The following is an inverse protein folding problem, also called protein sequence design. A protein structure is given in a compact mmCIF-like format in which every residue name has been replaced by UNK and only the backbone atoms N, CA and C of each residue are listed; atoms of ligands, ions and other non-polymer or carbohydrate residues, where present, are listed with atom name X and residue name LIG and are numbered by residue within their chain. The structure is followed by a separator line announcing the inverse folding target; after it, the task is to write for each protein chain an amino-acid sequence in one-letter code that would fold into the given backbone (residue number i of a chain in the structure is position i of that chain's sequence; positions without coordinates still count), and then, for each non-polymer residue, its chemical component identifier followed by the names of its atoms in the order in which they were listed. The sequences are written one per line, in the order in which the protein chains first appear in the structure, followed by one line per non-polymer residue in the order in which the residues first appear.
data_IF_778181461548
#
_entry.id   IF_778181461548
#
_cell.length_a   1.000
_cell.length_b   1.000
_cell.length_c   1.000
_cell.angle_alpha   90.00
_cell.angle_beta   90.00
_cell.angle_gamma   90.00
#
_symmetry.space_group_name_H-M   'P 1'
#
loop_
_entity.id
_entity.type
_entity.pdbx_description
1 polymer ?
#
# COMPACT_ATOMS: atom_id res chain seq x y z
N UNK A 1 12.03 14.51 -12.29
CA UNK A 1 11.71 13.27 -12.99
C UNK A 1 12.90 12.42 -12.21
N UNK A 2 13.15 11.06 -12.51
CA UNK A 2 14.32 10.66 -12.52
C UNK A 2 14.75 9.76 -13.33
N UNK A 3 16.06 9.81 -13.58
CA UNK A 3 16.97 10.11 -14.27
C UNK A 3 18.24 9.10 -14.40
N UNK A 4 18.41 8.23 -15.62
CA UNK A 4 20.07 7.76 -15.27
C UNK A 4 21.21 8.82 -15.06
N UNK A 5 21.98 8.28 -14.25
CA UNK A 5 23.40 9.41 -14.07
C UNK A 5 23.87 9.48 -15.71
N UNK A 6 25.12 10.57 -15.41
CA UNK A 6 25.82 10.55 -16.43
C UNK A 6 26.87 10.79 -16.15
N UNK A 7 28.57 10.98 -16.67
CA UNK A 7 29.44 11.02 -16.07
C UNK A 7 29.56 12.75 -15.75
N UNK A 8 28.88 13.48 -16.30
CA UNK A 8 28.54 14.75 -16.23
C UNK A 8 27.89 15.21 -14.53
N UNK A 9 27.48 14.26 -13.97
CA UNK A 9 26.68 14.28 -13.02
C UNK A 9 27.53 14.06 -11.77
N UNK A 10 28.70 13.58 -11.70
CA UNK A 10 29.84 12.97 -11.02
C UNK A 10 29.83 13.86 -9.69
N UNK A 11 29.86 15.21 -10.15
CA UNK A 11 30.34 16.44 -8.98
C UNK A 11 29.35 17.05 -8.40
N UNK A 12 27.96 16.75 -9.11
CA UNK A 12 26.75 16.85 -8.35
C UNK A 12 26.17 15.92 -7.39
N UNK A 13 26.79 14.41 -7.56
CA UNK A 13 26.33 13.74 -6.88
C UNK A 13 27.47 13.54 -5.83
N UNK A 14 28.60 13.86 -5.41
CA UNK A 14 29.74 13.99 -4.50
C UNK A 14 29.30 14.88 -3.52
N UNK A 15 28.53 16.25 -3.96
CA UNK A 15 27.97 17.38 -3.38
C UNK A 15 26.58 17.27 -2.68
N UNK A 16 25.70 15.86 -3.35
CA UNK A 16 24.41 15.21 -2.63
C UNK A 16 25.12 14.59 -1.86
N UNK A 17 25.79 13.61 -1.83
CA UNK A 17 26.22 12.49 -0.83
C UNK A 17 27.07 13.31 0.34
N UNK A 18 27.59 14.06 0.15
CA UNK A 18 28.54 15.19 1.42
C UNK A 18 27.19 15.43 2.15
N UNK A 19 26.63 16.00 1.61
CA UNK A 19 25.17 16.86 2.37
C UNK A 19 24.47 15.82 2.92
N UNK A 20 23.66 14.71 2.06
CA UNK A 20 23.07 13.82 2.87
C UNK A 20 23.53 13.12 3.69
N UNK A 21 24.87 12.87 4.06
CA UNK A 21 25.67 11.85 5.00
C UNK A 21 25.99 12.42 6.21
N UNK A 22 26.81 13.77 5.87
CA UNK A 22 27.76 14.67 7.00
C UNK A 22 27.11 14.79 7.77
N UNK A 23 25.87 14.63 8.82
CA UNK A 23 25.14 14.50 9.67
C UNK A 23 25.49 13.11 10.46
N UNK A 24 25.79 12.30 9.64
CA UNK A 24 25.71 10.42 10.71
C UNK A 24 27.23 10.64 10.56
N UNK A 25 28.02 11.35 10.90
CA UNK A 25 29.57 10.69 10.82
C UNK A 25 30.07 11.00 12.07
N UNK A 26 29.16 12.16 13.43
CA UNK A 26 29.29 12.09 15.13
C UNK A 26 28.49 10.61 15.24
N UNK A 27 27.01 10.32 14.53
CA UNK A 27 26.58 8.98 15.15
C UNK A 27 27.33 7.59 15.03
N UNK A 28 28.02 7.46 13.91
CA UNK A 28 28.49 6.07 13.04
C UNK A 28 29.80 6.44 13.75
N UNK A 29 30.58 7.95 13.93
CA UNK A 29 32.13 7.50 14.73
C UNK A 29 33.22 7.21 13.18
N UNK A 30 32.62 7.23 12.27
CA UNK A 30 33.34 7.27 11.05
C UNK A 30 32.52 8.12 9.98
N UNK A 31 33.26 8.17 8.68
CA UNK A 31 32.62 8.59 7.92
C UNK A 31 31.72 7.65 6.96
N UNK A 32 30.36 7.55 6.57
CA UNK A 32 29.58 6.54 6.26
C UNK A 32 30.36 5.99 5.02
N UNK A 33 29.75 4.42 4.58
CA UNK A 33 30.30 4.10 3.46
C UNK A 33 29.75 4.78 2.00
N UNK A 34 28.58 4.99 1.88
CA UNK A 34 27.99 6.03 1.09
C UNK A 34 29.16 7.01 0.36
N UNK A 35 30.01 7.78 1.62
CA UNK A 35 31.14 9.06 1.54
C UNK A 35 32.47 8.63 0.57
N UNK A 36 32.57 7.15 1.04
CA UNK A 36 34.14 6.52 0.82
C UNK A 36 33.16 5.65 -0.96
N UNK A 37 32.47 5.86 -1.65
CA UNK A 37 32.11 5.00 -2.58
C UNK A 37 32.62 5.80 -3.87
N UNK A 38 33.22 4.97 -4.64
CA UNK A 38 33.61 5.30 -5.97
C UNK A 38 31.95 5.41 -7.07
N UNK A 39 31.64 6.26 -7.18
CA UNK A 39 30.33 6.18 -8.29
C UNK A 39 30.40 6.64 -9.81
N UNK A 40 31.80 6.95 -10.28
CA UNK A 40 32.32 6.65 -11.63
C UNK A 40 31.57 5.17 -12.17
N UNK A 41 32.12 4.31 -11.84
CA UNK A 41 32.13 2.88 -12.36
C UNK A 41 31.22 2.46 -12.29
N UNK A 42 29.93 2.80 -10.87
CA UNK A 42 28.58 3.06 -11.16
C UNK A 42 28.07 3.08 -11.92
N UNK A 43 28.25 4.32 -12.13
CA UNK A 43 27.68 5.25 -13.09
C UNK A 43 27.80 4.70 -14.89
N UNK A 44 28.70 4.32 -15.03
CA UNK A 44 29.48 3.22 -16.17
C UNK A 44 28.99 2.07 -16.13
N UNK A 45 28.06 1.48 -15.39
CA UNK A 45 27.64 0.48 -15.26
C UNK A 45 26.05 0.78 -14.97
N UNK A 46 25.76 1.84 -14.94
CA UNK A 46 24.51 2.79 -15.24
C UNK A 46 23.32 1.83 -14.04
N UNK A 47 23.77 1.86 -12.81
CA UNK A 47 23.35 1.81 -11.86
C UNK A 47 22.75 2.59 -10.83
N UNK A 48 22.99 3.70 -11.09
CA UNK A 48 23.01 5.19 -10.56
C UNK A 48 22.02 5.84 -11.21
N UNK A 49 20.59 6.54 -10.88
CA UNK A 49 19.96 7.07 -10.75
C UNK A 49 19.63 8.16 -9.81
N UNK A 50 18.89 9.40 -10.89
CA UNK A 50 18.83 10.98 -10.29
C UNK A 50 17.67 11.36 -9.99
N UNK A 51 17.39 11.78 -9.07
CA UNK A 51 15.86 12.90 -9.20
C UNK A 51 16.51 13.87 -9.34
N UNK A 52 16.09 14.31 -10.73
CA UNK A 52 16.28 16.10 -11.15
C UNK A 52 14.91 16.66 -10.88
N UNK A 53 15.27 17.87 -10.23
CA UNK A 53 13.94 18.72 -10.01
C UNK A 53 14.58 19.89 -10.40
N UNK A 54 14.03 20.45 -11.77
CA UNK A 54 13.92 21.88 -12.51
C UNK A 54 15.42 21.75 -12.66
N UNK A 55 16.43 20.99 -13.51
CA UNK A 55 17.54 21.05 -13.30
C UNK A 55 18.50 20.65 -12.33
N UNK A 56 18.03 20.48 -11.10
CA UNK A 56 19.03 20.13 -9.75
C UNK A 56 18.64 18.65 -9.50
N UNK A 57 20.24 18.09 -9.71
CA UNK A 57 19.91 17.04 -8.94
C UNK A 57 19.79 16.99 -6.79
N UNK A 58 18.22 16.60 -6.61
CA UNK A 58 18.14 16.55 -5.27
C UNK A 58 17.87 14.94 -4.57
N UNK A 59 18.45 14.24 -5.27
CA UNK A 59 18.21 12.66 -5.28
C UNK A 59 19.13 11.81 -6.07
N UNK A 60 19.54 10.43 -5.36
CA UNK A 60 20.10 9.34 -5.67
C UNK A 60 19.95 8.14 -5.58
N UNK A 61 19.88 7.09 -6.13
CA UNK A 61 19.07 5.69 -6.23
C UNK A 61 20.24 4.78 -6.55
N UNK A 62 20.83 4.19 -6.00
CA UNK A 62 22.17 2.88 -6.58
C UNK A 62 21.10 1.16 -6.83
N UNK A 63 20.90 1.08 -8.00
CA UNK A 63 20.13 -0.01 -8.00
C UNK A 63 21.40 -1.26 -8.48
N UNK A 64 21.24 -2.98 -7.71
CA UNK A 64 22.43 -3.41 -8.52
C UNK A 64 21.18 -4.75 -8.54
N UNK A 65 21.07 -5.38 -9.65
CA UNK A 65 20.57 -6.80 -10.23
C UNK A 65 21.45 -8.07 -9.31
N UNK A 66 20.97 -8.67 -8.54
CA UNK A 66 21.64 -9.57 -7.61
C UNK A 66 20.73 -11.08 -8.47
N UNK A 67 20.88 -12.04 -8.09
CA UNK A 67 20.00 -13.47 -8.74
C UNK A 67 18.80 -13.37 -8.53
N UNK A 68 18.16 -13.23 -7.63
CA UNK A 68 16.47 -13.23 -7.06
C UNK A 68 16.29 -12.29 -6.23
N UNK A 69 17.22 -10.65 -6.85
CA UNK A 69 16.88 -9.72 -6.01
C UNK A 69 17.29 -8.16 -7.13
N UNK A 70 16.71 -7.07 -6.42
CA UNK A 70 16.97 -6.00 -6.95
C UNK A 70 17.71 -4.92 -5.54
N UNK A 71 19.37 -5.09 -5.23
CA UNK A 71 19.33 -4.17 -4.24
C UNK A 71 19.76 -2.85 -4.20
N UNK A 72 18.26 -2.21 -3.36
CA UNK A 72 18.96 -0.55 -2.66
C UNK A 72 20.32 -0.58 -2.63
N UNK A 73 21.26 -0.47 -3.23
CA UNK A 73 22.67 0.28 -2.48
C UNK A 73 23.01 0.89 -1.42
N UNK A 74 22.50 1.98 -2.31
CA UNK A 74 22.26 3.34 -1.73
C UNK A 74 20.83 4.87 -2.14
N UNK A 75 20.41 5.08 -1.72
CA UNK A 75 19.05 6.05 -1.60
C UNK A 75 19.68 7.31 -0.36
N UNK A 76 19.95 8.38 -1.41
CA UNK A 76 20.06 9.36 -1.12
C UNK A 76 18.97 10.75 -1.11
N UNK A 77 18.66 11.96 -0.11
CA UNK A 77 18.13 12.88 -0.44
C UNK A 77 18.78 13.61 -0.08
N UNK A 78 18.90 15.50 -0.94
CA UNK A 78 19.14 16.30 -0.41
C UNK A 78 18.18 16.87 0.54
N UNK A 79 19.44 17.26 2.06
CA UNK A 79 18.69 17.96 3.07
C UNK A 79 17.73 19.13 2.98
N UNK A 80 17.55 20.29 2.15
CA UNK A 80 17.21 21.14 1.38
C UNK A 80 15.47 20.46 0.92
N UNK A 81 15.75 18.81 0.76
CA UNK A 81 14.71 18.61 -0.14
C UNK A 81 13.91 17.32 0.46
N UNK A 82 14.33 16.92 2.05
CA UNK A 82 13.58 16.32 3.12
C UNK A 82 12.24 16.80 3.14
N UNK A 83 11.41 15.65 3.49
CA UNK A 83 9.48 16.13 3.81
C UNK A 83 8.79 16.43 2.86
N UNK A 84 9.31 16.30 1.79
CA UNK A 84 8.95 16.80 0.44
C UNK A 84 8.43 15.14 -0.71
N UNK A 85 8.68 14.21 0.28
CA UNK A 85 7.97 12.84 -0.35
C UNK A 85 9.03 11.61 -1.63
N UNK A 86 10.49 12.83 -1.92
CA UNK A 86 11.23 12.38 -2.94
C UNK A 86 11.77 11.06 -2.53
N UNK A 87 12.12 10.73 -1.22
CA UNK A 87 12.72 9.46 -0.78
C UNK A 87 11.93 8.38 -1.06
N UNK A 88 10.10 8.55 -0.81
CA UNK A 88 9.66 7.92 -1.21
C UNK A 88 9.30 7.28 -2.93
N UNK A 89 9.36 8.18 -3.50
CA UNK A 89 9.19 8.38 -5.21
C UNK A 89 10.38 7.43 -5.31
N UNK A 90 11.65 7.52 -4.63
CA UNK A 90 12.72 7.15 -5.44
C UNK A 90 12.97 5.43 -5.17
N UNK A 91 12.06 5.16 -3.56
CA UNK A 91 11.72 3.46 -3.70
C UNK A 91 11.12 3.33 -4.26
N UNK A 92 9.70 4.12 -4.36
CA UNK A 92 8.91 3.00 -5.44
C UNK A 92 9.11 3.05 -6.99
N UNK A 93 10.15 3.53 -7.34
CA UNK A 93 10.93 3.55 -9.04
C UNK A 93 11.49 2.34 -9.11
N UNK A 94 12.36 2.35 -7.84
CA UNK A 94 13.47 0.69 -7.34
C UNK A 94 12.09 -0.25 -7.50
N UNK A 95 11.12 0.16 -6.81
CA UNK A 95 10.26 -0.92 -7.00
C UNK A 95 9.56 -1.17 -8.25
N UNK A 96 9.41 -0.69 -8.90
CA UNK A 96 8.99 -0.46 -10.95
C UNK A 96 9.91 -1.17 -11.21
N UNK A 97 11.30 -1.40 -11.32
CA UNK A 97 12.31 -1.06 -11.53
C UNK A 97 12.94 -3.09 -11.59
N UNK A 98 12.66 -3.16 -10.50
CA UNK A 98 12.75 -5.00 -9.65
C UNK A 98 11.28 -5.73 -10.82
N UNK A 99 10.10 -5.14 -10.48
CA UNK A 99 9.22 -5.79 -11.24
C UNK A 99 9.44 -5.62 -13.16
N UNK A 100 9.97 -4.69 -13.69
CA UNK A 100 10.39 -4.67 -14.99
C UNK A 100 11.66 -5.67 -15.25
N UNK A 101 12.29 -6.09 -14.29
CA UNK A 101 13.35 -7.24 -14.33
C UNK A 101 12.87 -8.16 -13.85
N UNK A 102 11.33 -8.71 -13.82
CA UNK A 102 11.17 -10.00 -13.15
C UNK A 102 11.58 -10.36 -11.66
N UNK A 103 12.22 -9.18 -11.15
CA UNK A 103 12.72 -9.55 -9.77
C UNK A 103 11.77 -9.60 -8.47
N UNK A 104 11.68 -10.97 -7.88
CA UNK A 104 10.74 -10.81 -7.02
C UNK A 104 10.72 -10.29 -5.78
N UNK A 105 11.99 -9.57 -5.37
CA UNK A 105 12.39 -9.02 -4.15
C UNK A 105 13.09 -8.23 -4.47
N UNK A 106 13.06 -7.06 -3.37
CA UNK A 106 14.03 -5.53 -3.38
C UNK A 106 14.78 -6.08 -1.83
N UNK A 107 15.85 -5.40 -1.84
CA UNK A 107 16.88 -5.74 -1.13
C UNK A 107 17.55 -4.56 -0.37
N UNK A 108 17.64 -3.97 0.38
CA UNK A 108 18.50 -2.82 1.04
C UNK A 108 19.11 -3.20 2.73
N UNK A 109 20.09 -2.67 2.79
CA UNK A 109 20.34 -2.57 4.69
C UNK A 109 20.60 -0.71 4.67
N UNK A 110 21.04 -0.82 6.11
CA UNK A 110 21.49 0.79 6.75
C UNK A 110 21.81 0.40 7.88
N UNK A 111 22.65 1.43 8.41
CA UNK A 111 23.72 1.45 9.25
C UNK A 111 22.36 1.33 10.22
N UNK A 112 22.99 0.39 11.99
CA UNK A 112 22.47 0.59 12.68
C UNK A 112 21.89 1.60 13.55
N UNK A 113 23.13 2.43 13.52
CA UNK A 113 22.87 3.89 13.88
C UNK A 113 21.61 4.69 13.10
N UNK A 114 21.18 4.46 12.59
CA UNK A 114 20.42 5.31 11.55
C UNK A 114 18.58 4.75 11.72
N UNK A 115 18.21 4.48 13.01
CA UNK A 115 17.10 3.79 13.36
C UNK A 115 15.73 4.75 12.95
N UNK A 116 15.70 6.11 12.47
CA UNK A 116 14.86 6.44 11.75
C UNK A 116 14.60 6.40 10.22
N UNK A 117 15.74 5.13 9.57
CA UNK A 117 15.67 4.59 8.23
C UNK A 117 15.00 3.70 8.65
N UNK A 118 15.33 2.81 9.69
CA UNK A 118 14.51 1.44 10.02
C UNK A 118 13.24 1.57 10.01
N UNK A 119 12.64 2.51 10.52
CA UNK A 119 10.99 2.91 10.77
C UNK A 119 10.46 2.53 9.44
N UNK A 120 11.03 3.92 8.11
CA UNK A 120 10.59 4.23 7.32
C UNK A 120 10.88 2.89 6.39
N UNK A 121 11.50 1.75 6.39
CA UNK A 121 11.73 1.21 5.51
C UNK A 121 10.52 -0.17 6.35
N UNK A 122 10.82 -0.05 7.43
CA UNK A 122 9.20 -1.03 8.00
C UNK A 122 8.06 -0.52 7.41
N UNK A 123 7.61 1.12 8.14
CA UNK A 123 6.37 0.61 7.16
C UNK A 123 6.17 1.21 5.63
N UNK A 124 7.68 1.20 4.68
CA UNK A 124 7.14 0.99 3.45
C UNK A 124 7.32 -0.53 3.24
N UNK A 125 7.11 -1.52 3.86
CA UNK A 125 6.45 -3.04 4.12
C UNK A 125 7.92 -4.12 4.06
N UNK A 126 9.15 -2.71 4.36
CA UNK A 126 10.66 -3.87 4.25
C UNK A 126 10.28 -4.64 5.58
N UNK A 127 10.77 -6.41 5.55
CA UNK A 127 10.88 -6.69 7.15
C UNK A 127 12.86 -6.92 7.33
N UNK A 128 13.02 -6.88 8.55
CA UNK A 128 14.43 -7.05 8.58
C UNK A 128 14.72 -8.52 8.66
N UNK A 129 15.86 -8.83 8.28
CA UNK A 129 16.07 -10.22 7.80
C UNK A 129 17.14 -10.66 9.17
N UNK A 130 18.45 -9.60 9.06
CA UNK A 130 19.11 -9.96 9.65
C UNK A 130 20.37 -9.13 9.84
N UNK A 131 20.88 -8.80 11.36
CA UNK A 131 21.99 -7.44 11.44
C UNK A 131 23.51 -8.39 11.24
N UNK A 132 24.04 -7.73 11.22
CA UNK A 132 25.67 -7.91 10.11
C UNK A 132 26.50 -7.01 10.23
N UNK A 133 27.80 -7.14 10.55
CA UNK A 133 28.95 -6.07 10.20
C UNK A 133 29.21 -6.54 8.86
N UNK A 134 29.39 -5.32 7.64
CA UNK A 134 29.39 -5.55 6.94
C UNK A 134 30.08 -4.19 6.12
N UNK A 135 31.33 -4.20 5.42
CA UNK A 135 32.44 -3.43 5.44
C UNK A 135 33.09 -2.64 6.41
N UNK A 136 33.23 -2.97 7.59
CA UNK A 136 33.32 -2.38 8.86
C UNK A 136 31.96 -1.74 9.39
N UNK A 137 30.95 -1.37 8.75
CA UNK A 137 29.73 -0.91 9.29
C UNK A 137 28.44 -2.14 10.36
N UNK A 138 28.30 -1.55 10.84
CA UNK A 138 26.97 -2.31 11.51
C UNK A 138 25.65 -2.03 10.87
N UNK A 139 25.31 -3.39 10.02
CA UNK A 139 24.15 -2.68 9.17
C UNK A 139 22.51 -3.74 9.51
N UNK A 140 21.73 -3.36 9.37
CA UNK A 140 20.26 -4.05 9.32
C UNK A 140 20.16 -4.26 7.70
N UNK A 141 19.87 -5.87 7.79
CA UNK A 141 19.46 -6.28 6.10
C UNK A 141 17.89 -6.23 6.22
N UNK A 142 17.70 -5.48 5.09
CA UNK A 142 16.25 -5.75 5.18
C UNK A 142 15.64 -6.04 3.43
N UNK A 143 14.28 -6.64 3.18
CA UNK A 143 13.57 -7.44 2.05
C UNK A 143 11.69 -6.78 1.97
N UNK A 144 11.87 -6.71 0.78
CA UNK A 144 10.41 -7.11 0.64
C UNK A 144 10.30 -7.40 -0.73
N UNK A 145 8.90 -8.40 -0.75
CA UNK A 145 8.73 -8.95 -2.30
C UNK A 145 8.28 -7.99 -3.03
N UNK A 146 8.26 -7.69 -4.29
CA UNK A 146 7.91 -7.25 -5.05
C UNK A 146 6.87 -7.65 -6.38
N UNK A 147 5.73 -7.19 -6.31
CA UNK A 147 4.72 -7.20 -6.99
C UNK A 147 3.58 -8.06 -6.04
N UNK A 148 3.48 -8.20 -4.61
CA UNK A 148 2.31 -8.28 -3.98
C UNK A 148 2.39 -10.15 -3.83
N UNK A 149 3.31 -10.69 -3.97
CA UNK A 149 3.13 -12.30 -3.86
C UNK A 149 4.57 -12.67 -3.32
N UNK A 150 4.42 -13.50 -2.36
CA UNK A 150 5.80 -14.50 -2.03
C UNK A 150 6.69 -15.51 -3.00
N UNK A 151 7.56 -15.89 -2.74
CA UNK A 151 8.90 -17.27 -3.29
C UNK A 151 7.42 -18.25 -3.67
N UNK A 152 6.58 -18.42 -3.00
CA UNK A 152 5.59 -19.57 -3.54
C UNK A 152 4.89 -19.14 -4.53
N UNK A 153 4.55 -17.65 -5.27
CA UNK A 153 3.44 -16.95 -5.62
C UNK A 153 2.47 -16.69 -4.98
N UNK A 154 2.41 -17.11 -3.91
CA UNK A 154 0.92 -16.78 -3.19
C UNK A 154 0.98 -15.08 -2.93
N UNK A 155 -0.30 -14.53 -3.03
CA UNK A 155 -0.01 -13.27 -2.48
C UNK A 155 0.08 -13.06 -1.07
N UNK A 156 0.46 -11.90 -0.95
CA UNK A 156 1.54 -11.71 0.52
C UNK A 156 0.06 -11.53 0.95
N UNK A 157 0.46 -11.73 2.61
CA UNK A 157 -0.44 -12.02 3.62
C UNK A 157 -0.12 -10.28 4.42
N UNK A 158 -0.99 -9.93 5.47
CA UNK A 158 -0.46 -9.35 6.07
C UNK A 158 0.82 -9.85 7.05
N UNK A 159 1.64 -8.82 7.82
CA UNK A 159 3.09 -9.06 8.41
C UNK A 159 2.36 -9.06 9.83
N UNK A 160 2.71 -10.50 10.64
CA UNK A 160 2.78 -10.55 11.71
C UNK A 160 3.36 -9.49 12.61
N UNK A 161 3.04 -8.59 12.66
CA UNK A 161 3.66 -7.64 13.37
C UNK A 161 2.71 -7.30 14.31
N UNK A 162 3.06 -6.61 15.65
CA UNK A 162 2.60 -5.96 16.88
C UNK A 162 1.67 -4.78 16.30
N UNK A 163 0.59 -4.71 17.10
CA UNK A 163 -0.47 -3.93 16.46
C UNK A 163 0.21 -2.76 17.42
N UNK A 164 -0.01 -1.31 16.62
CA UNK A 164 0.83 -0.12 17.20
C UNK A 164 0.10 0.45 18.96
N UNK A 165 0.70 0.41 19.73
CA UNK A 165 0.62 0.56 21.25
C UNK A 165 -0.98 1.41 21.63
N UNK A 166 -0.46 2.57 20.59
CA UNK A 166 -1.33 3.59 20.99
C UNK A 166 -3.09 3.30 20.84
N UNK A 167 -3.00 2.49 19.92
CA UNK A 167 -4.60 1.59 19.58
C UNK A 167 -5.01 0.50 20.37
N UNK A 168 -4.48 0.39 21.63
CA UNK A 168 -4.79 -0.78 21.99
C UNK A 168 -5.97 -0.60 22.98
N UNK A 169 -6.09 0.46 23.75
CA UNK A 169 -6.79 1.09 24.42
C UNK A 169 -8.64 1.03 23.79
N UNK A 170 -8.41 1.70 22.71
CA UNK A 170 -9.61 1.49 21.79
C UNK A 170 -10.06 -0.37 21.32
N UNK A 171 -9.27 -0.51 21.16
CA UNK A 171 -9.12 -1.80 20.93
C UNK A 171 -9.41 -2.99 21.59
N UNK A 172 -8.91 -3.07 22.88
CA UNK A 172 -9.58 -3.62 23.84
C UNK A 172 -11.21 -2.95 24.19
N UNK A 173 -11.56 -1.78 24.58
CA UNK A 173 -12.64 -1.12 24.96
C UNK A 173 -13.66 -1.72 23.40
N UNK A 174 -13.44 -1.66 22.23
CA UNK A 174 -14.16 -2.47 21.15
C UNK A 174 -14.43 -3.85 21.80
N UNK A 175 -12.98 -4.69 21.59
CA UNK A 175 -13.17 -5.62 22.26
C UNK A 175 -14.94 -6.24 23.25
N UNK A 176 -13.99 -5.34 24.80
CA UNK A 176 -15.35 -5.65 25.77
C UNK A 176 -16.67 -5.46 25.04
N UNK A 177 -16.99 -3.93 24.19
CA UNK A 177 -17.88 -3.11 23.92
C UNK A 177 -19.06 -4.82 23.69
N UNK A 178 -18.28 -4.81 22.29
CA UNK A 178 -18.60 -5.95 21.48
C UNK A 178 -19.25 -7.12 22.12
N UNK A 179 -18.29 -7.56 23.19
CA UNK A 179 -18.76 -9.11 23.85
C UNK A 179 -19.87 -8.61 24.94
N UNK A 180 -19.42 -7.42 25.35
CA UNK A 180 -20.70 -7.52 26.69
C UNK A 180 -22.35 -7.36 26.41
N UNK A 181 -22.40 -6.51 24.88
CA UNK A 181 -23.58 -6.47 24.44
C UNK A 181 -24.34 -7.26 23.13
N UNK A 182 -23.36 -8.22 22.34
CA UNK A 182 -23.42 -9.15 20.98
C UNK A 182 -22.37 -10.46 21.54
N UNK A 183 -22.26 -10.90 22.45
CA UNK A 183 -21.89 -12.12 22.62
C UNK A 183 -22.58 -13.25 22.46
N UNK A 184 -23.52 -13.31 21.77
CA UNK A 184 -24.95 -14.90 21.52
C UNK A 184 -24.44 -14.74 20.37
N UNK A 185 -24.54 -13.20 19.38
CA UNK A 185 -23.87 -12.92 17.92
C UNK A 185 -22.78 -13.27 17.08
N UNK A 186 -21.84 -12.30 18.27
CA UNK A 186 -20.35 -13.23 17.69
C UNK A 186 -19.47 -14.00 17.62
N UNK A 187 -18.72 -14.00 16.17
CA UNK A 187 -17.89 -15.46 16.39
C UNK A 187 -16.20 -14.77 16.23
N UNK A 188 -15.79 -13.93 15.43
CA UNK A 188 -14.79 -13.23 15.94
C UNK A 188 -14.69 -11.78 14.92
N UNK A 189 -14.00 -10.88 15.72
CA UNK A 189 -13.36 -9.44 15.30
C UNK A 189 -12.43 -9.44 14.61
N UNK A 190 -12.15 -8.78 13.60
CA UNK A 190 -10.88 -9.15 13.21
C UNK A 190 -10.76 -7.16 12.33
N UNK A 191 -8.99 -6.98 12.80
CA UNK A 191 -9.17 -5.87 11.83
C UNK A 191 -8.84 -5.80 10.38
N UNK A 192 -8.78 -4.36 9.67
CA UNK A 192 -8.03 -4.55 8.32
C UNK A 192 -7.60 -3.36 8.41
N UNK A 193 -7.17 -3.13 7.65
CA UNK A 193 -6.88 -1.09 6.45
C UNK A 193 -5.46 -0.58 7.73
N UNK A 194 -5.10 0.34 8.06
CA UNK A 194 -3.75 0.47 8.14
C UNK A 194 -3.76 0.67 9.73
N UNK A 195 -4.25 0.25 10.90
CA UNK A 195 -4.86 -0.42 12.16
C UNK A 195 -3.81 -1.58 12.05
N UNK A 196 -4.47 -2.68 11.41
CA UNK A 196 -3.94 -4.22 11.04
C UNK A 196 -2.61 -3.88 10.36
N UNK A 197 -2.44 -2.94 9.79
CA UNK A 197 -1.11 -2.39 8.44
C UNK A 197 -0.02 -2.46 9.95
N UNK A 198 0.04 -1.77 11.18
CA UNK A 198 0.37 -1.09 11.66
C UNK A 198 1.13 0.06 11.59
N UNK A 199 0.03 1.11 10.25
CA UNK A 199 0.68 2.25 9.89
C UNK A 199 -0.05 2.99 9.57
N UNK A 200 -0.91 3.47 10.73
CA UNK A 200 -2.35 4.16 10.83
C UNK A 200 -1.13 5.17 11.87
N UNK A 201 -2.14 6.60 11.80
CA UNK A 201 -1.72 7.84 12.09
C UNK A 201 -2.78 8.27 12.93
N UNK A 202 -2.77 8.55 13.93
CA UNK A 202 -3.63 9.34 15.32
C UNK A 202 -4.34 10.64 14.74
N UNK A 203 -5.15 10.53 14.98
CA UNK A 203 -6.45 11.42 14.39
C UNK A 203 -7.13 11.39 12.92
N UNK A 204 -6.20 10.69 12.23
CA UNK A 204 -6.24 10.85 10.58
C UNK A 204 -6.73 9.68 10.01
N UNK A 205 -6.32 8.34 10.85
CA UNK A 205 -6.58 7.27 10.38
C UNK A 205 -8.22 5.93 10.89
N UNK A 206 -8.93 5.47 10.10
CA UNK A 206 -10.13 4.89 10.15
C UNK A 206 -9.69 3.64 10.93
N UNK A 207 -10.40 3.19 11.98
CA UNK A 207 -10.56 1.98 12.55
C UNK A 207 -11.88 1.05 11.43
N UNK A 208 -11.21 0.34 10.45
CA UNK A 208 -11.28 -0.68 9.87
C UNK A 208 -12.14 -2.33 10.80
N UNK A 209 -13.29 -2.56 11.01
CA UNK A 209 -13.57 -3.78 11.63
C UNK A 209 -14.15 -4.31 10.44
N UNK A 210 -13.84 -6.25 10.53
CA UNK A 210 -14.58 -6.95 10.20
C UNK A 210 -15.16 -8.38 11.29
N UNK A 211 -16.69 -8.15 11.34
CA UNK A 211 -17.35 -8.70 12.23
C UNK A 211 -17.63 -10.33 11.69
N UNK A 212 -17.43 -11.34 12.32
CA UNK A 212 -18.11 -12.35 11.98
C UNK A 212 -18.86 -13.42 12.83
N UNK A 213 -20.37 -13.38 11.92
CA UNK A 213 -21.69 -13.22 12.83
C UNK A 213 -21.63 -15.13 13.37
N UNK A 214 -22.43 -15.70 14.26
CA UNK A 214 -22.42 -16.99 14.46
C UNK A 214 -23.66 -17.14 13.32
N UNK A 215 -24.55 -16.18 12.96
CA UNK A 215 -26.15 -16.59 12.40
C UNK A 215 -26.53 -15.14 11.73
N UNK A 216 -27.18 -14.96 10.41
CA UNK A 216 -27.54 -13.85 10.05
C UNK A 216 -28.08 -13.45 11.12
N UNK A 217 -27.54 -11.98 11.09
CA UNK A 217 -28.50 -10.93 12.20
C UNK A 217 -29.98 -10.38 11.74
N UNK A 218 -30.50 -10.03 12.53
CA UNK A 218 -31.88 -9.08 12.41
C UNK A 218 -32.38 -8.12 12.12
N UNK A 219 -32.79 -7.23 12.03
CA UNK A 219 -32.59 -5.79 11.53
C UNK A 219 -32.72 -5.26 12.98
N UNK A 220 -32.97 -5.63 14.23
CA UNK A 220 -32.43 -5.28 15.76
C UNK A 220 -30.94 -5.51 15.76
N UNK A 221 -30.25 -6.70 15.41
CA UNK A 221 -28.73 -6.74 15.92
C UNK A 221 -28.06 -5.39 14.92
N UNK A 222 -28.69 -5.39 14.03
CA UNK A 222 -27.68 -4.77 12.83
C UNK A 222 -28.23 -3.27 13.62
N UNK A 223 -29.30 -2.98 13.82
CA UNK A 223 -29.48 -1.42 14.49
C UNK A 223 -28.44 -1.83 15.90
N UNK A 224 -28.82 -2.69 16.48
CA UNK A 224 -27.67 -2.56 18.13
C UNK A 224 -26.60 -2.16 17.55
N UNK A 225 -25.42 -2.97 16.25
CA UNK A 225 -24.40 -3.21 15.80
C UNK A 225 -24.26 -1.67 15.87
N UNK A 226 -24.95 -0.74 14.77
CA UNK A 226 -25.00 0.78 14.32
C UNK A 226 -24.51 1.44 15.52
N UNK A 227 -25.55 1.21 16.78
CA UNK A 227 -25.67 2.19 17.71
C UNK A 227 -23.98 1.86 18.39
N UNK A 228 -23.30 0.73 18.82
CA UNK A 228 -22.67 0.42 19.38
C UNK A 228 -21.38 1.23 18.53
N UNK A 229 -20.95 0.68 17.21
CA UNK A 229 -20.37 1.78 16.63
C UNK A 229 -19.71 2.96 16.70
N UNK A 230 -21.08 3.77 16.73
CA UNK A 230 -21.29 5.07 16.94
C UNK A 230 -21.15 5.66 18.26
N UNK A 231 -21.03 4.73 19.42
CA UNK A 231 -20.53 5.14 20.81
C UNK A 231 -19.23 5.33 20.87
N UNK A 232 -18.89 3.66 20.15
CA UNK A 232 -17.33 3.66 20.27
C UNK A 232 -16.55 4.99 19.13
N UNK A 233 -17.13 5.21 18.26
CA UNK A 233 -16.61 6.36 17.48
C UNK A 233 -16.62 7.63 18.16
N UNK A 234 -17.63 8.05 19.10
CA UNK A 234 -17.78 9.05 20.12
C UNK A 234 -16.47 9.01 21.13
N UNK A 235 -16.29 8.04 21.46
CA UNK A 235 -15.64 7.81 22.71
C UNK A 235 -14.15 7.51 22.52
N UNK A 236 -13.59 7.08 21.07
CA UNK A 236 -12.25 7.24 20.42
C UNK A 236 -11.74 8.46 19.36
N UNK A 237 -11.33 9.69 19.96
CA UNK A 237 -11.13 10.40 18.70
C UNK A 237 -9.65 10.49 18.29
N UNK A 238 -9.07 9.04 18.48
CA UNK A 238 -7.97 8.79 18.33
C UNK A 238 -8.03 8.00 16.43
N UNK A 239 -9.22 8.08 16.10
CA UNK A 239 -9.58 7.51 15.08
C UNK A 239 -10.57 8.49 13.70
N UNK A 240 -10.46 8.78 12.82
CA UNK A 240 -11.25 10.04 12.49
C UNK A 240 -12.68 8.89 12.30
N UNK A 241 -13.08 7.59 11.72
CA UNK A 241 -14.06 6.75 11.74
C UNK A 241 -13.71 5.61 12.18
N UNK A 242 -15.15 4.84 12.72
CA UNK A 242 -15.02 3.57 12.84
C UNK A 242 -16.25 2.73 11.80
N UNK A 243 -15.69 1.57 10.63
CA UNK A 243 -16.58 1.10 9.83
C UNK A 243 -16.53 -0.58 10.34
N UNK A 244 -17.88 -0.72 10.47
CA UNK A 244 -17.94 -2.68 10.47
C UNK A 244 -18.39 -2.97 8.95
N UNK A 245 -17.46 -3.77 8.40
CA UNK A 245 -18.31 -5.00 7.55
C UNK A 245 -18.43 -6.31 7.88
N UNK A 246 -19.84 -6.64 7.72
CA UNK A 246 -20.56 -7.93 8.89
C UNK A 246 -20.59 -8.93 7.50
N UNK A 247 -20.30 -9.69 8.17
CA UNK A 247 -20.38 -11.23 7.27
C UNK A 247 -21.26 -12.22 8.62
N UNK A 248 -21.28 -13.58 7.52
CA UNK A 248 -21.73 -14.77 8.86
C UNK A 248 -20.54 -15.97 8.04
N UNK A 249 -20.60 -16.69 9.36
CA UNK A 249 -19.64 -17.68 9.80
C UNK A 249 -20.12 -18.49 8.77
N UNK A 250 -20.99 -18.56 8.18
CA UNK A 250 -21.48 -19.85 6.77
C UNK A 250 -21.23 -19.43 5.17
N UNK A 251 -21.34 -17.48 5.27
CA UNK A 251 -21.12 -16.63 4.90
C UNK A 251 -19.33 -16.84 4.63
N UNK A 252 -18.94 -16.99 4.90
CA UNK A 252 -17.17 -16.96 4.80
C UNK A 252 -16.58 -18.16 4.85
N UNK A 253 -17.24 -19.21 5.16
CA UNK A 253 -17.11 -20.80 4.68
C UNK A 253 -17.46 -21.13 3.87
N UNK A 254 -18.62 -20.01 2.89
CA UNK A 254 -19.33 -21.03 1.56
C UNK A 254 -18.82 -21.11 0.77
N UNK A 255 -18.09 -22.08 -0.15
CA UNK A 255 -17.27 -22.56 -1.31
C UNK A 255 -17.46 -21.25 -2.20
N UNK A 256 -18.55 -20.49 -2.73
CA UNK A 256 -18.98 -19.67 -3.77
C UNK A 256 -18.12 -18.37 -3.30
N UNK A 257 -18.00 -18.31 -1.86
CA UNK A 257 -17.22 -17.09 -1.39
C UNK A 257 -15.92 -17.22 -1.28
N UNK A 258 -15.21 -18.08 -1.79
CA UNK A 258 -13.96 -17.83 -1.24
C UNK A 258 -13.23 -17.54 -1.81
N UNK A 259 -12.94 -17.20 -3.35
CA UNK A 259 -12.61 -16.05 -3.68
C UNK A 259 -12.99 -14.22 -3.56
N UNK A 260 -14.10 -14.02 -2.41
CA UNK A 260 -14.33 -13.20 -1.89
C UNK A 260 -13.78 -12.95 -0.77
N UNK A 261 -15.19 -13.51 0.66
CA UNK A 261 -14.79 -13.64 2.10
C UNK A 261 -13.09 -14.24 2.21
N UNK A 262 -13.13 -15.32 1.60
CA UNK A 262 -12.00 -15.98 2.09
C UNK A 262 -10.34 -15.32 1.91
N UNK A 263 -10.76 -15.30 0.79
CA UNK A 263 -9.32 -13.90 0.29
C UNK A 263 -9.10 -13.11 1.24
N UNK A 264 -10.35 -11.94 0.87
CA UNK A 264 -10.32 -11.15 2.06
C UNK A 264 -9.59 -11.41 3.73
N UNK A 265 -10.38 -12.13 4.35
CA UNK A 265 -9.43 -12.69 5.80
C UNK A 265 -8.44 -13.35 5.40
N UNK A 266 -7.75 -14.37 4.32
CA UNK A 266 -6.52 -14.53 4.56
C UNK A 266 -5.47 -13.29 4.31
N UNK A 267 -5.99 -12.28 2.86
CA UNK A 267 -4.84 -11.65 2.72
C UNK A 267 -5.09 -9.98 3.92
N UNK A 268 -6.13 -9.67 3.75
CA UNK A 268 -6.12 -8.23 4.84
C UNK A 268 -7.03 -8.36 5.98
N UNK A 269 -7.02 -9.44 6.46
CA UNK A 269 -7.48 -9.02 7.84
C UNK A 269 -6.43 -9.67 8.74
N UNK A 270 -6.58 -9.18 10.32
CA UNK A 270 -6.35 -9.77 11.26
C UNK A 270 -7.11 -10.15 12.60
N UNK A 271 -7.42 -11.26 12.61
CA UNK A 271 -7.67 -11.66 14.11
C UNK A 271 -7.48 -11.22 15.16
N UNK A 272 -8.25 -10.37 15.94
CA UNK A 272 -8.00 -10.24 17.47
C UNK A 272 -8.65 -10.12 18.67
N UNK A 273 -9.83 -11.21 18.44
CA UNK A 273 -10.64 -12.04 19.20
C UNK A 273 -11.43 -12.89 18.44
N UNK A 274 -12.31 -13.96 19.14
CA UNK A 274 -12.62 -15.27 18.59
C UNK A 274 -12.24 -16.19 17.70
N UNK A 275 -12.63 -17.06 17.00
CA UNK A 275 -12.31 -18.09 16.33
C UNK A 275 -11.67 -17.83 15.04
N UNK A 276 -9.98 -17.93 14.82
CA UNK A 276 -9.68 -17.24 13.94
C UNK A 276 -10.16 -18.13 12.70
N UNK A 277 -10.84 -17.67 11.45
CA UNK A 277 -11.10 -18.57 10.49
C UNK A 277 -10.22 -18.47 9.11
N UNK A 278 -9.31 -17.64 9.53
CA UNK A 278 -8.20 -17.63 8.35
C UNK A 278 -7.38 -18.51 8.20
N UNK A 279 -7.36 -19.37 9.58
CA UNK A 279 -6.60 -21.00 9.61
C UNK A 279 -7.67 -22.14 8.23
N UNK A 280 -8.66 -21.83 7.70
CA UNK A 280 -9.14 -22.80 7.01
C UNK A 280 -8.70 -22.06 5.40
N UNK A 281 -8.75 -21.13 5.31
CA UNK A 281 -7.63 -21.03 3.76
C UNK A 281 -6.28 -20.87 3.52
N UNK A 282 -5.89 -21.80 2.92
CA UNK A 282 -4.25 -21.37 1.94
C UNK A 282 -4.15 -20.08 1.34
N UNK A 283 -3.46 -20.00 1.35
CA UNK A 283 -3.11 -18.59 0.61
C UNK A 283 -3.34 -18.48 -0.78
N UNK A 284 -3.85 -17.52 -1.81
CA UNK A 284 -4.65 -17.67 -2.60
C UNK A 284 -3.13 -17.10 -3.63
N UNK A 285 -3.39 -17.77 -4.94
CA UNK A 285 -2.43 -17.07 -6.36
C UNK A 285 -3.34 -16.12 -6.94
N UNK A 286 -2.22 -15.19 -7.50
CA UNK A 286 -2.94 -14.16 -7.98
C UNK A 286 -4.17 -14.14 -9.23
N UNK A 287 -4.99 -15.06 -9.18
CA UNK A 287 -6.04 -15.29 -10.19
C UNK A 287 -6.99 -14.14 -10.36
N UNK A 288 -7.95 -13.50 -11.37
CA UNK A 288 -8.70 -13.37 -11.92
C UNK A 288 -9.90 -13.03 -11.34
N UNK A 289 -10.44 -14.42 -11.04
CA UNK A 289 -11.53 -14.79 -10.49
C UNK A 289 -11.42 -13.55 -8.63
N UNK A 290 -10.35 -13.84 -8.24
CA UNK A 290 -10.40 -13.16 -6.72
C UNK A 290 -10.53 -11.31 -7.42
N UNK A 291 -10.00 -11.06 -8.24
CA UNK A 291 -10.61 -9.79 -8.82
C UNK A 291 -11.54 -9.09 -9.03
N UNK A 292 -12.67 -10.03 -9.65
CA UNK A 292 -13.85 -9.83 -10.05
C UNK A 292 -15.00 -10.18 -8.69
N UNK A 293 -14.64 -11.01 -7.97
CA UNK A 293 -15.10 -11.58 -6.48
C UNK A 293 -14.97 -10.34 -5.65
N UNK A 294 -14.50 -9.53 -5.48
CA UNK A 294 -13.95 -8.39 -4.75
C UNK A 294 -14.70 -7.14 -5.02
N UNK A 295 -14.98 -7.20 -6.47
CA UNK A 295 -15.74 -5.77 -6.96
C UNK A 295 -16.63 -6.53 -8.32
N UNK A 296 -17.40 -7.26 -7.25
CA UNK A 296 -19.03 -7.63 -7.84
C UNK A 296 -20.14 -6.52 -7.72
N UNK A 297 -19.88 -5.51 -6.99
CA UNK A 297 -20.79 -4.82 -6.97
C UNK A 297 -20.43 -3.66 -7.77
N UNK A 298 -18.46 -3.13 -8.24
CA UNK A 298 -18.21 -2.13 -8.94
C UNK A 298 -19.28 -1.16 -9.66
N UNK A 299 -20.11 -1.28 -10.42
CA UNK A 299 -20.99 -1.13 -11.37
C UNK A 299 -21.52 -0.21 -10.72
N UNK A 300 -22.47 -0.68 -9.94
CA UNK A 300 -23.29 0.06 -8.19
C UNK A 300 -22.61 1.25 -7.90
N UNK A 301 -21.23 1.13 -7.90
CA UNK A 301 -20.37 1.96 -6.74
C UNK A 301 -19.78 2.98 -7.60
N UNK A 302 -19.42 2.33 -8.93
CA UNK A 302 -18.76 3.98 -9.58
C UNK A 302 -20.15 4.61 -10.19
N UNK A 303 -21.21 4.54 -10.12
CA UNK A 303 -22.65 5.06 -10.34
C UNK A 303 -22.55 5.90 -9.20
N UNK A 304 -22.55 5.31 -7.86
CA UNK A 304 -22.76 6.18 -6.95
C UNK A 304 -21.60 7.78 -6.74
N UNK A 305 -20.56 7.15 -6.93
CA UNK A 305 -19.49 8.31 -6.98
C UNK A 305 -19.61 9.55 -7.82
N UNK A 306 -20.19 8.69 -9.36
CA UNK A 306 -20.39 9.28 -10.29
C UNK A 306 -21.54 10.82 -10.27
N UNK A 307 -22.71 10.18 -9.27
CA UNK A 307 -23.71 11.16 -9.03
C UNK A 307 -23.67 11.78 -8.21
N UNK A 308 -22.72 11.34 -6.77
CA UNK A 308 -22.18 11.83 -6.04
C UNK A 308 -21.42 13.33 -6.54
N UNK A 309 -20.55 12.95 -7.25
CA UNK A 309 -19.30 14.50 -7.72
C UNK A 309 -19.99 15.23 -8.40
N UNK A 310 -21.26 15.14 -9.20
CA UNK A 310 -21.97 15.99 -9.70
C UNK A 310 -22.74 16.73 -8.81
N UNK A 311 -23.14 16.32 -7.42
CA UNK A 311 -23.78 16.52 -6.55
C UNK A 311 -23.46 17.10 -5.56
N UNK A 312 -21.86 17.18 -5.61
CA UNK A 312 -20.84 17.59 -4.26
C UNK A 312 -21.42 19.31 -4.24
N UNK A 313 -22.44 19.33 -3.21
CA UNK A 313 -22.54 20.65 -2.81
C UNK A 313 -21.25 21.87 -2.45
N UNK A 314 -19.69 21.27 -2.00
CA UNK A 314 -18.99 21.90 -1.88
C UNK A 314 -17.30 21.03 -1.83
N UNK A 315 -16.58 21.96 -2.35
CA UNK A 315 -15.18 21.77 -2.48
C UNK A 315 -14.21 20.66 -1.60
N UNK A 316 -14.85 20.97 -0.43
CA UNK A 316 -14.49 19.93 0.21
C UNK A 316 -14.88 18.11 0.29
N UNK A 317 -16.96 18.02 -0.16
CA UNK A 317 -17.01 17.24 -0.21
C UNK A 317 -16.98 16.18 -1.71
N UNK A 318 -16.50 17.09 -2.67
CA UNK A 318 -16.05 16.88 -3.84
C UNK A 318 -14.66 16.25 -4.18
N UNK A 319 -13.39 17.24 -3.52
CA UNK A 319 -11.93 16.59 -2.91
C UNK A 319 -12.32 15.36 -2.73
N UNK A 320 -12.92 15.16 -1.49
CA UNK A 320 -12.94 13.37 -1.14
C UNK A 320 -13.68 12.84 -1.57
N UNK A 321 -14.65 12.97 -2.69
CA UNK A 321 -15.47 12.06 -3.44
C UNK A 321 -14.67 11.42 -4.55
N UNK A 322 -13.81 12.68 -5.23
CA UNK A 322 -12.45 12.11 -6.63
C UNK A 322 -11.77 11.46 -5.76
N UNK A 323 -11.32 11.42 -4.88
CA UNK A 323 -9.94 10.98 -3.95
C UNK A 323 -10.45 9.10 -3.76
N UNK A 324 -11.60 9.11 -3.13
CA UNK A 324 -12.37 7.92 -3.18
C UNK A 324 -12.36 7.07 -4.21
N UNK A 325 -13.29 7.75 -5.58
CA UNK A 325 -13.65 7.49 -6.53
C UNK A 325 -12.09 6.98 -7.58
N UNK A 326 -11.24 7.66 -7.27
CA UNK A 326 -9.76 7.40 -7.91
C UNK A 326 -8.86 6.02 -7.55
N UNK A 327 -9.36 6.15 -6.06
CA UNK A 327 -8.58 4.69 -5.72
C UNK A 327 -9.76 3.95 -5.80
N UNK A 328 -11.08 3.52 -5.67
CA UNK A 328 -11.93 2.49 -6.54
C UNK A 328 -11.92 2.58 -7.80
N UNK A 329 -11.53 2.80 -8.60
CA UNK A 329 -11.07 2.95 -10.27
C UNK A 329 -9.92 2.32 -10.55
N UNK A 330 -8.91 2.78 -9.84
CA UNK A 330 -7.53 2.07 -9.87
C UNK A 330 -7.64 0.44 -9.19
N UNK A 331 -8.35 0.72 -8.38
CA UNK A 331 -8.40 -0.88 -7.76
C UNK A 331 -8.99 -1.50 -8.46
N UNK A 332 -10.22 -1.52 -8.94
CA UNK A 332 -11.12 -1.97 -10.39
C UNK A 332 -10.43 -2.21 -11.74
N UNK A 333 -9.35 -1.76 -12.29
CA UNK A 333 -8.49 -1.86 -12.99
C UNK A 333 -7.72 -3.50 -13.45
N UNK A 334 -7.28 -3.80 -11.71
CA UNK A 334 -7.44 -5.32 -11.27
C UNK A 334 -7.89 -6.70 -12.05
N UNK A 335 -9.31 -6.01 -12.05
CA UNK A 335 -10.38 -7.21 -12.87
C UNK A 335 -10.01 -7.42 -14.11
N UNK A 336 -9.18 -6.95 -14.80
CA UNK A 336 -8.61 -7.20 -16.37
C UNK A 336 -7.97 -7.79 -16.43
N UNK A 337 -6.97 -8.26 -15.56
CA UNK A 337 -5.51 -9.31 -15.18
C UNK A 337 -5.58 -10.23 -15.93
N UNK A 338 -4.79 -10.76 -16.21
CA UNK A 338 -4.51 -12.28 -16.97
C UNK A 338 -4.78 -12.96 -15.85
N UNK A 339 -4.98 -14.49 -15.75
CA UNK A 339 -4.54 -15.39 -15.28
C UNK A 339 -2.96 -16.18 -15.19
N UNK A 340 -1.88 -15.33 -16.28
CA UNK A 340 -0.63 -15.38 -16.45
C UNK A 340 -0.28 -14.72 -15.68
N UNK A 341 -0.49 -13.39 -15.16
CA UNK A 341 -0.18 -12.35 -14.50
C UNK A 341 0.47 -13.13 -13.22
N UNK A 342 1.83 -13.30 -12.77
CA UNK A 342 2.43 -13.55 -11.73
C UNK A 342 2.39 -12.39 -10.45
N UNK A 343 2.20 -11.50 -10.79
CA UNK A 343 1.85 -10.42 -9.55
C UNK A 343 0.66 -9.73 -9.13
N UNK A 344 0.52 -9.55 -8.08
CA UNK A 344 -0.69 -8.76 -7.10
C UNK A 344 -0.34 -7.77 -6.55
N UNK A 345 -0.94 -6.33 -7.31
CA UNK A 345 -1.05 -5.05 -6.97
C UNK A 345 -1.25 -4.67 -5.48
N UNK A 346 -0.24 -3.83 -4.96
CA UNK A 346 -0.33 -3.75 -3.26
C UNK A 346 -0.91 -2.23 -2.82
N UNK A 347 -0.27 -1.33 -3.78
CA UNK A 347 -0.13 -0.01 -4.16
C UNK A 347 -1.38 0.51 -5.06
N UNK A 348 -1.61 1.85 -4.76
CA UNK A 348 -2.20 2.52 -5.79
C UNK A 348 -1.17 2.55 -7.16
N UNK A 349 0.19 2.48 -7.24
CA UNK A 349 0.88 2.92 -7.91
C UNK A 349 1.25 1.38 -8.37
N UNK A 350 0.96 0.32 -7.52
CA UNK A 350 0.50 -0.59 -8.36
C UNK A 350 -0.17 -1.54 -9.53
N UNK A 351 -1.69 -0.73 -8.92
CA UNK A 351 -3.05 -0.54 -9.63
C UNK A 351 -2.86 -0.02 -11.07
N UNK A 352 -2.39 1.36 -10.86
CA UNK A 352 -2.30 2.10 -11.89
C UNK A 352 -1.17 1.53 -13.08
N UNK A 353 -0.20 1.02 -12.85
CA UNK A 353 1.25 0.43 -13.31
C UNK A 353 0.32 -0.74 -14.12
N UNK A 354 -0.37 -1.66 -13.53
CA UNK A 354 -1.00 -2.87 -13.85
C UNK A 354 -2.05 -2.43 -14.99
N UNK A 355 -2.92 -0.93 -14.83
CA UNK A 355 -3.99 -0.55 -15.51
C UNK A 355 -3.14 -0.51 -17.06
N UNK A 356 -2.05 0.16 -17.01
CA UNK A 356 -1.68 0.89 -18.12
C UNK A 356 -1.17 -0.48 -19.01
N UNK A 357 -0.23 -1.76 -18.42
CA UNK A 357 0.06 -2.40 -19.39
C UNK A 357 -0.45 -3.18 -19.49
N UNK A 358 -1.87 -3.54 -18.98
CA UNK A 358 -3.09 -4.39 -19.36
C UNK A 358 -4.13 -3.85 -20.85
N UNK A 359 -4.49 -2.40 -20.49
CA UNK A 359 -5.49 -2.01 -20.92
C UNK A 359 -4.68 -0.60 -21.36
N UNK A 360 -3.85 -0.05 -22.11
CA UNK A 360 -3.21 1.19 -22.91
C UNK A 360 -3.68 2.32 -23.33
N UNK A 361 -4.92 2.43 -23.54
CA UNK A 361 -5.44 2.98 -24.02
C UNK A 361 -6.54 3.81 -22.58
N UNK A 362 -6.29 3.41 -21.10
CA UNK A 362 -6.86 3.61 -20.40
C UNK A 362 -5.08 4.17 -19.43
N UNK A 363 -4.11 4.26 -20.06
CA UNK A 363 -2.81 5.25 -19.59
C UNK A 363 -2.65 6.29 -18.93
N UNK A 364 -4.03 7.14 -19.66
CA UNK A 364 -3.90 8.24 -19.46
C UNK A 364 -4.98 8.97 -17.85
N UNK A 365 -6.18 7.47 -17.96
CA UNK A 365 -7.10 7.73 -16.89
C UNK A 365 -6.23 6.83 -15.69
N UNK A 366 -5.57 6.22 -15.59
CA UNK A 366 -3.88 5.54 -14.67
C UNK A 366 -3.49 6.57 -14.08
N UNK A 367 -2.93 7.57 -14.65
CA UNK A 367 -2.21 9.10 -14.03
C UNK A 367 -3.68 9.90 -13.53
N UNK A 368 -4.09 9.57 -14.36
CA UNK A 368 -5.40 10.70 -13.89
C UNK A 368 -5.63 10.83 -12.41
N UNK A 369 -6.39 9.46 -12.41
CA UNK A 369 -6.49 8.85 -10.58
C UNK A 369 -5.40 8.40 -10.07
N UNK A 370 -4.49 8.40 -10.00
CA UNK A 370 -3.31 8.08 -9.32
C UNK A 370 -2.93 9.60 -8.83
N UNK A 371 -3.22 10.71 -9.48
CA UNK A 371 -2.96 12.16 -9.11
C UNK A 371 -3.96 12.33 -7.88
N UNK A 372 -5.06 12.08 -8.66
CA UNK A 372 -6.33 12.57 -7.56
C UNK A 372 -6.98 11.82 -6.30
N UNK A 373 -5.86 10.41 -6.20
CA UNK A 373 -5.87 9.48 -5.39
C UNK A 373 -5.14 9.98 -4.36
N UNK A 374 -4.25 11.24 -4.20
CA UNK A 374 -3.58 11.69 -3.50
C UNK A 374 -3.94 13.29 -3.15
N UNK A 375 -4.11 14.42 -4.79
CA UNK A 375 -4.22 15.54 -4.28
C UNK A 375 -5.28 15.89 -5.59
N UNK A 376 -6.70 15.61 -4.75
CA UNK A 376 -7.60 16.05 -6.14
C UNK A 376 -7.99 17.18 -6.43
N UNK A 377 -8.13 18.26 -7.51
CA UNK A 377 -7.71 19.46 -7.96
C UNK A 377 -8.61 19.59 -9.33
N UNK A 378 -9.18 18.33 -9.95
CA UNK A 378 -9.87 18.42 -10.86
C UNK A 378 -11.10 19.55 -10.78
N UNK A 379 -11.83 20.09 -11.61
CA UNK A 379 -13.56 20.50 -11.71
C UNK A 379 -14.55 18.92 -11.50
N UNK A 380 -15.68 18.70 -11.10
CA UNK A 380 -16.92 17.94 -11.37
C UNK A 380 -16.80 17.50 -12.73
N UNK A 381 -16.55 18.11 -13.46
CA UNK A 381 -16.96 18.24 -15.32
C UNK A 381 -15.89 16.87 -16.00
N UNK A 382 -14.63 17.86 -15.28
CA UNK A 382 -13.34 17.15 -15.55
C UNK A 382 -13.38 15.63 -15.43
N UNK A 383 -13.10 15.62 -13.96
CA UNK A 383 -13.33 14.58 -13.33
C UNK A 383 -14.33 13.77 -13.75
N UNK A 384 -15.97 14.06 -14.02
CA UNK A 384 -16.51 12.92 -14.42
C UNK A 384 -16.54 12.40 -16.08
N UNK A 385 -15.60 13.28 -16.88
CA UNK A 385 -15.56 12.94 -18.03
C UNK A 385 -14.38 11.67 -18.23
N UNK A 386 -13.01 11.82 -17.38
CA UNK A 386 -11.91 10.61 -17.21
C UNK A 386 -12.56 9.60 -16.77
N UNK A 387 -13.99 9.71 -16.05
CA UNK A 387 -14.51 8.74 -14.80
C UNK A 387 -14.99 7.79 -15.85
N UNK A 388 -16.19 8.37 -16.71
CA UNK A 388 -17.27 7.85 -17.72
C UNK A 388 -16.37 7.18 -18.55
N UNK A 389 -15.38 7.96 -19.22
CA UNK A 389 -14.00 7.39 -20.05
C UNK A 389 -13.63 5.87 -19.62
N UNK A 390 -13.51 6.01 -18.17
CA UNK A 390 -12.81 5.47 -17.54
C UNK A 390 -13.75 3.90 -17.73
N UNK A 391 -15.03 4.08 -16.97
CA UNK A 391 -15.93 3.26 -17.02
C UNK A 391 -16.32 2.29 -17.48
N UNK A 392 -16.61 3.14 -19.25
CA UNK A 392 -16.81 2.63 -20.19
C UNK A 392 -16.11 1.80 -21.01
N UNK A 393 -14.57 1.90 -20.77
CA UNK A 393 -13.75 1.17 -21.45
C UNK A 393 -13.74 -0.07 -20.76
N UNK A 394 -13.51 0.31 -19.74
CA UNK A 394 -13.10 -1.25 -18.67
C UNK A 394 -14.49 -2.27 -18.59
N UNK A 395 -15.62 -1.89 -18.95
CA UNK A 395 -16.97 -2.66 -18.72
C UNK A 395 -16.95 -3.33 -20.15
N UNK A 396 -16.25 -2.52 -21.43
CA UNK A 396 -16.54 -3.24 -22.76
C UNK A 396 -15.40 -3.99 -22.72
N UNK A 397 -14.24 -3.91 -21.91
CA UNK A 397 -12.72 -4.88 -22.26
C UNK A 397 -13.17 -6.29 -21.14
N UNK A 398 -14.47 -5.83 -19.84
CA UNK A 398 -14.68 -7.10 -19.56
C UNK A 398 -15.57 -7.80 -20.10
N UNK A 399 -16.76 -7.47 -20.69
CA UNK A 399 -17.47 -8.33 -21.31
C UNK A 399 -16.80 -8.99 -22.59
N UNK A 400 -15.34 -9.17 -23.31
CA UNK A 400 -14.99 -8.97 -23.81
C UNK A 400 -13.76 -10.38 -23.20
N UNK A 401 -13.34 -10.52 -21.87
CA UNK A 401 -12.85 -11.48 -21.39
C UNK A 401 -13.65 -11.92 -20.58
N UNK A 402 -14.87 -12.19 -20.56
CA UNK A 402 -16.29 -13.19 -19.80
C UNK A 402 -16.61 -13.69 -20.82
#
# INVERSE_FOLDING_TARGET
MIRLASAEDLAAIDALIEAAYSPYIARIGARPGPMLEDYAPLIAARQVQLLDVQGQVLGLLVLIAEEHALLIDNVAVHPRAQGRGYGRQLIEHAHACARQLGLPRIRLYTNQAMAENLGLYQALGYRETHRAVDQGFQRVFMDKYVGGVDANGDILTLAPIALQPAYRPLLDDLCHTLERHCQALLGGIYLYGSVARGDAREGESDLDVTLILNRTPSAKDLQQLERLRTELEDRHPLVSKIDFDIGTRDQVLAAENRNSWGYWLKHHCRCIQGEDLVQYFAPFKPVSAIARAVNADLQAVLKRYGEGIVNAGDAHTLRQLQREASRKALRAGNMLRSDKDSSWPLTLEDHAEQLRITCPQLAAEAGFFLRHAYDPEASAELFIEHFDAFSSALFERLQAIG
#
